data_IF_781511598565
#
_entry.id   IF_781511598565
#
_cell.length_a   1.000
_cell.length_b   1.000
_cell.length_c   1.000
_cell.angle_alpha   90.00
_cell.angle_beta   90.00
_cell.angle_gamma   90.00
#
_symmetry.space_group_name_H-M   'P 1'
#
loop_
_entity.id
_entity.type
_entity.pdbx_description
1 polymer ?
#
# COMPACT_ATOMS: atom_id res chain seq x y z
N UNK A 1 0.94 11.86 11.30
CA UNK A 1 0.25 11.38 9.95
C UNK A 1 -0.52 10.15 10.55
N UNK A 2 -2.04 10.20 9.73
CA UNK A 2 -2.57 8.86 10.06
C UNK A 2 -2.20 7.44 9.55
N UNK A 3 -2.41 6.45 9.89
CA UNK A 3 -1.81 5.33 9.38
C UNK A 3 -1.97 5.10 7.81
N UNK A 4 -3.03 5.67 6.75
CA UNK A 4 -3.06 5.34 5.23
C UNK A 4 -1.89 6.55 5.12
N UNK A 5 -1.69 7.36 5.44
CA UNK A 5 -0.98 8.58 4.97
C UNK A 5 0.37 7.56 4.92
N UNK A 6 0.66 7.43 6.33
CA UNK A 6 2.10 6.29 6.24
C UNK A 6 2.24 5.40 5.33
N UNK A 7 0.86 4.45 5.55
CA UNK A 7 0.54 3.62 4.06
C UNK A 7 1.46 3.61 3.05
N UNK A 8 0.73 4.99 2.43
CA UNK A 8 0.91 5.96 0.99
C UNK A 8 2.25 5.96 1.23
N UNK A 9 3.03 6.82 2.17
CA UNK A 9 4.44 7.42 2.08
C UNK A 9 5.33 5.73 1.89
N UNK A 10 5.22 5.25 2.22
CA UNK A 10 5.83 3.93 2.13
C UNK A 10 5.78 3.38 0.94
N UNK A 11 5.00 3.37 -0.02
CA UNK A 11 4.84 3.28 -1.54
C UNK A 11 5.09 4.32 -2.53
N UNK A 12 5.57 5.44 -1.83
CA UNK A 12 5.95 6.82 -2.60
C UNK A 12 7.24 6.07 -3.27
N UNK A 13 8.17 5.34 -3.23
CA UNK A 13 9.29 4.62 -4.40
C UNK A 13 8.65 4.12 -5.38
N UNK A 14 7.20 3.67 -5.51
CA UNK A 14 7.01 3.45 -6.67
C UNK A 14 7.73 2.09 -6.90
N UNK A 15 8.36 1.48 -5.93
CA UNK A 15 8.39 -0.21 -6.14
C UNK A 15 7.35 -1.16 -4.92
N UNK A 16 8.15 -2.61 -5.26
CA UNK A 16 7.77 -3.54 -5.01
C UNK A 16 7.59 -3.83 -3.27
N UNK A 17 6.27 -3.60 -2.24
CA UNK A 17 6.76 -3.31 -0.88
C UNK A 17 6.02 -4.89 -0.52
N UNK A 18 6.57 -5.43 1.00
CA UNK A 18 5.80 -6.85 1.76
C UNK A 18 4.79 -5.92 2.11
N UNK A 19 3.71 -6.79 1.89
CA UNK A 19 2.85 -6.92 2.95
C UNK A 19 2.67 -6.61 4.36
N UNK A 20 3.90 -7.88 4.95
CA UNK A 20 4.10 -8.02 6.19
C UNK A 20 4.78 -6.75 6.80
N UNK A 21 5.73 -6.14 6.09
CA UNK A 21 6.73 -5.47 6.85
C UNK A 21 5.67 -3.90 6.16
N UNK A 22 4.89 -3.78 5.38
CA UNK A 22 3.73 -2.63 5.60
C UNK A 22 3.19 -2.46 6.72
N UNK A 23 2.47 -4.04 7.29
CA UNK A 23 1.62 -4.06 8.29
C UNK A 23 2.39 -3.39 9.47
N UNK A 24 3.89 -4.24 9.68
CA UNK A 24 4.32 -3.73 10.82
C UNK A 24 4.72 -2.43 11.31
N UNK A 25 4.94 -1.61 9.87
CA UNK A 25 6.11 -0.31 10.10
C UNK A 25 4.43 0.59 10.21
N UNK A 26 3.03 0.30 9.56
CA UNK A 26 2.08 1.34 10.00
C UNK A 26 1.04 0.48 11.27
N UNK A 27 1.35 -0.19 11.58
CA UNK A 27 0.75 -0.72 12.55
C UNK A 27 -0.77 -1.32 12.58
N UNK A 28 -0.96 -1.23 11.29
CA UNK A 28 -2.16 -2.66 10.89
C UNK A 28 -2.27 -3.98 10.80
N UNK A 29 -3.11 -4.01 11.50
CA UNK A 29 -3.52 -6.00 11.46
C UNK A 29 -3.15 -6.23 9.78
N UNK A 30 -2.47 -7.44 10.06
CA UNK A 30 -1.76 -7.64 8.75
C UNK A 30 -3.07 -8.12 7.72
N UNK A 31 -4.29 -8.80 7.96
CA UNK A 31 -5.62 -9.10 7.53
C UNK A 31 -6.69 -8.17 7.35
N UNK A 32 -6.10 -6.81 7.87
CA UNK A 32 -6.89 -5.78 7.45
C UNK A 32 -5.92 -5.22 6.77
N UNK A 33 -4.91 -4.86 6.67
CA UNK A 33 -4.36 -4.36 5.51
C UNK A 33 -4.83 -5.19 4.09
N UNK A 34 -4.09 -6.48 3.88
CA UNK A 34 -5.22 -7.18 3.13
C UNK A 34 -6.38 -6.84 2.62
N UNK A 35 -7.27 -6.67 3.85
CA UNK A 35 -8.63 -6.43 3.06
C UNK A 35 -8.89 -4.78 2.41
N UNK A 36 -7.57 -3.88 3.14
CA UNK A 36 -7.73 -2.46 2.53
C UNK A 36 -6.51 -2.46 1.04
N UNK A 37 -5.91 -3.53 0.65
CA UNK A 37 -5.36 -3.46 -0.38
C UNK A 37 -5.98 -4.19 -1.57
N UNK A 38 -7.15 -5.38 -0.90
CA UNK A 38 -7.61 -5.78 -2.22
C UNK A 38 -8.88 -4.88 -2.77
N UNK A 39 -9.38 -3.71 -1.88
CA UNK A 39 -10.51 -2.72 -1.86
C UNK A 39 -9.85 -1.42 -3.21
N UNK A 40 -8.47 -1.36 -2.60
CA UNK A 40 -7.45 -0.34 -3.42
C UNK A 40 -7.33 -0.68 -4.59
N UNK A 41 -6.71 -1.93 -4.69
CA UNK A 41 -6.69 -2.99 -6.25
C UNK A 41 -7.91 -3.40 -7.26
N UNK A 42 -9.07 -3.14 -6.53
CA UNK A 42 -10.15 -2.79 -7.22
C UNK A 42 -10.64 -1.67 -7.80
N UNK A 43 -10.08 -0.85 -7.41
CA UNK A 43 -10.28 0.66 -7.46
C UNK A 43 -8.93 0.90 -8.17
N UNK A 44 -7.92 0.20 -9.00
CA UNK A 44 -7.10 0.32 -9.82
C UNK A 44 -6.01 1.70 -8.77
N UNK A 45 -5.98 1.65 -7.94
CA UNK A 45 -4.94 2.45 -6.79
C UNK A 45 -3.57 1.80 -6.41
N UNK A 46 -3.55 0.51 -6.37
CA UNK A 46 -2.43 -0.76 -6.30
C UNK A 46 -2.54 -1.76 -7.09
N UNK A 47 -1.37 -1.89 -7.41
CA UNK A 47 -1.28 -3.36 -7.82
C UNK A 47 -0.87 -3.97 -6.81
N UNK A 48 -1.36 -5.97 -6.55
CA UNK A 48 -1.55 -6.43 -5.56
C UNK A 48 -0.79 -7.93 -6.20
N UNK A 49 0.27 -8.30 -6.09
CA UNK A 49 0.82 -9.53 -5.81
C UNK A 49 0.57 -10.46 -5.24
N UNK A 50 -0.50 -11.36 -5.10
CA UNK A 50 -0.67 -12.20 -4.31
C UNK A 50 -0.23 -13.45 -4.11
N UNK A 51 0.48 -13.63 -4.83
CA UNK A 51 1.71 -14.69 -4.74
C UNK A 51 2.66 -14.40 -4.20
N UNK A 52 3.62 -13.35 -4.60
CA UNK A 52 4.75 -12.93 -3.53
C UNK A 52 4.07 -11.71 -2.81
N UNK A 53 2.59 -11.57 -1.97
CA UNK A 53 2.17 -10.67 -0.35
C UNK A 53 3.08 -9.61 -1.02
N UNK A 54 2.91 -8.94 -2.33
CA UNK A 54 3.67 -7.53 -2.54
C UNK A 54 2.66 -6.88 -2.86
N UNK A 55 2.62 -5.22 -2.53
CA UNK A 55 2.13 -4.23 -3.01
C UNK A 55 2.86 -3.01 -3.82
N UNK A 56 2.39 -2.72 -4.93
CA UNK A 56 2.86 -1.28 -5.37
C UNK A 56 2.13 -0.20 -5.74
N UNK A 57 2.34 1.32 -6.10
CA UNK A 57 1.27 2.16 -6.40
C UNK A 57 0.85 1.81 -7.88
N UNK A 58 -0.23 2.25 -8.08
CA UNK A 58 -0.05 2.77 -9.58
C UNK A 58 0.46 3.95 -10.37
N UNK A 59 1.62 3.43 -10.97
CA UNK A 59 1.67 5.16 -11.72
C UNK A 59 0.68 6.42 -11.90
N UNK A 60 -0.47 6.37 -12.16
CA UNK A 60 -1.33 7.30 -12.00
C UNK A 60 -2.21 7.82 -10.52
N UNK A 61 -1.69 7.00 -9.78
CA UNK A 61 -1.67 7.15 -8.16
C UNK A 61 -0.43 7.59 -7.55
N UNK A 62 0.30 7.23 -8.39
CA UNK A 62 1.87 8.22 -7.37
C UNK A 62 1.40 9.52 -6.75
N UNK A 63 0.49 10.81 -6.81
CA UNK A 63 -0.05 11.66 -6.82
C UNK A 63 -0.22 11.71 -4.78
N UNK A 64 -0.91 10.39 -4.59
CA UNK A 64 -0.79 10.04 -3.05
C UNK A 64 -0.22 9.68 -1.85
N UNK A 65 1.09 9.57 -2.75
CA UNK A 65 2.41 9.84 -1.89
C UNK A 65 3.35 10.76 -1.94
N UNK A 66 2.77 11.69 -2.31
CA UNK A 66 3.74 13.00 -2.12
C UNK A 66 2.98 14.06 -0.90
N UNK A 67 3.89 14.53 -0.27
CA UNK A 67 3.54 14.67 1.42
C UNK A 67 2.71 16.19 0.56
N UNK A 68 2.20 16.84 1.37
CA UNK A 68 1.70 18.43 0.80
C UNK A 68 2.27 19.32 1.96
#
# INVERSE_FOLDING_TARGET
MNKLDEFFAILGDGKWHNLREVAQVTGIQYEKLIEIINLFAKANIVQHDKRKNTVKINDEWSFLTKEN
#
